data_IF_402534144510
#
_entry.id   IF_402534144510
#
_cell.length_a   1.000
_cell.length_b   1.000
_cell.length_c   1.000
_cell.angle_alpha   90.00
_cell.angle_beta   90.00
_cell.angle_gamma   90.00
#
_symmetry.space_group_name_H-M   'P 1'
#
loop_
_entity.id
_entity.type
_entity.pdbx_description
1 polymer ?
#
# COMPACT_ATOMS: atom_id res chain seq x y z
N UNK A 1 -14.17 -20.92 -1.10
CA UNK A 1 -15.11 -20.70 -0.17
C UNK A 1 -16.02 -19.28 0.07
N UNK A 2 -16.99 -18.93 0.39
CA UNK A 2 -17.42 -17.75 0.00
C UNK A 2 -18.18 -17.65 0.83
N UNK A 3 -17.47 -16.48 1.14
CA UNK A 3 -17.80 -15.00 2.33
C UNK A 3 -19.08 -13.65 2.38
N UNK A 4 -20.38 -13.80 1.57
CA UNK A 4 -20.77 -12.75 0.70
C UNK A 4 -21.33 -11.76 1.67
N UNK A 5 -21.27 -12.13 2.88
CA UNK A 5 -21.48 -10.76 3.84
C UNK A 5 -20.54 -10.82 4.51
N UNK A 6 -19.00 -10.85 4.42
CA UNK A 6 -18.07 -10.62 5.10
C UNK A 6 -17.79 -9.16 4.43
N UNK A 7 -17.32 -7.95 5.49
CA UNK A 7 -16.77 -6.44 5.33
C UNK A 7 -15.59 -6.61 5.53
N UNK A 8 -15.26 -6.97 6.64
CA UNK A 8 -13.78 -6.83 7.11
C UNK A 8 -13.16 -8.55 6.98
N UNK A 9 -11.78 -8.06 7.09
CA UNK A 9 -11.61 -9.54 6.68
C UNK A 9 -9.24 -9.31 7.36
N UNK A 10 -9.19 -9.67 8.46
CA UNK A 10 -8.08 -9.37 8.94
C UNK A 10 -6.92 -10.42 9.06
N UNK A 11 -5.82 -10.73 8.27
CA UNK A 11 -4.99 -11.97 8.67
C UNK A 11 -3.80 -11.55 9.31
N UNK A 12 -3.34 -12.08 10.09
CA UNK A 12 -1.75 -11.95 11.12
C UNK A 12 -1.53 -13.49 11.06
N UNK A 13 -0.29 -12.90 10.78
CA UNK A 13 0.69 -14.49 11.05
C UNK A 13 0.01 -15.81 10.78
N UNK A 14 -0.59 -15.69 9.30
CA UNK A 14 -0.85 -16.83 8.44
C UNK A 14 -0.40 -17.29 7.07
N UNK A 15 0.44 -18.49 7.11
CA UNK A 15 0.88 -18.50 5.96
C UNK A 15 -0.19 -19.15 4.97
N UNK A 16 -0.59 -18.21 3.58
CA UNK A 16 -1.36 -18.36 2.77
C UNK A 16 -0.24 -18.25 1.34
N UNK A 17 -1.12 -19.78 0.64
CA UNK A 17 -0.31 -19.42 -0.73
C UNK A 17 -0.95 -18.25 -1.37
N UNK A 18 -0.60 -17.68 -2.30
CA UNK A 18 -1.39 -16.33 -3.54
C UNK A 18 -2.85 -17.15 -4.25
N UNK A 19 -2.49 -18.21 -4.58
CA UNK A 19 -3.62 -18.91 -5.07
C UNK A 19 -4.71 -18.66 -4.21
N UNK A 20 -4.78 -18.76 -3.10
CA UNK A 20 -5.85 -18.96 -2.14
C UNK A 20 -5.80 -17.76 -1.77
N UNK A 21 -5.18 -16.43 -1.48
CA UNK A 21 -5.63 -15.73 -1.27
C UNK A 21 -6.67 -14.98 -2.63
N UNK A 22 -5.90 -14.79 -4.12
CA UNK A 22 -6.93 -14.96 -4.89
C UNK A 22 -8.29 -15.24 -4.63
N UNK A 23 -8.40 -16.57 -4.41
CA UNK A 23 -9.95 -17.30 -4.02
C UNK A 23 -10.67 -16.78 -2.89
N UNK A 24 -9.76 -15.84 -2.30
CA UNK A 24 -10.15 -15.92 -0.83
C UNK A 24 -11.05 -14.38 -1.36
N UNK A 25 -10.61 -13.28 -2.12
CA UNK A 25 -10.89 -12.02 -2.64
C UNK A 25 -11.82 -12.24 -3.46
N UNK A 26 -11.64 -13.22 -4.17
CA UNK A 26 -12.58 -13.27 -5.15
C UNK A 26 -13.99 -13.94 -4.87
N UNK A 27 -14.10 -14.79 -3.58
CA UNK A 27 -15.03 -15.05 -2.89
C UNK A 27 -15.49 -13.90 -1.72
N UNK A 28 -15.25 -13.44 -1.22
CA UNK A 28 -15.45 -12.03 -0.14
C UNK A 28 -16.25 -10.71 -1.12
N UNK A 29 -17.34 -10.91 -1.63
CA UNK A 29 -18.13 -10.06 -2.26
C UNK A 29 -18.57 -8.50 -1.33
N UNK A 30 -18.49 -8.42 -0.95
CA UNK A 30 -18.92 -7.50 0.20
C UNK A 30 -17.83 -7.05 1.47
N UNK A 31 -16.45 -7.23 0.91
CA UNK A 31 -15.19 -6.97 1.85
C UNK A 31 -15.05 -5.64 1.47
N UNK A 32 -15.65 -4.42 2.48
CA UNK A 32 -14.95 -2.93 2.56
C UNK A 32 -13.59 -2.89 3.06
N UNK A 33 -13.34 -3.70 4.03
CA UNK A 33 -11.86 -3.58 4.83
C UNK A 33 -10.79 -4.87 4.91
N UNK A 34 -9.79 -4.55 4.58
CA UNK A 34 -8.68 -5.53 3.90
C UNK A 34 -7.05 -5.38 5.13
N UNK A 35 -6.78 -6.03 5.98
CA UNK A 35 -5.77 -6.06 6.42
C UNK A 35 -4.76 -7.21 6.71
N UNK A 36 -3.54 -7.08 6.43
CA UNK A 36 -2.55 -8.30 6.37
C UNK A 36 -1.62 -7.69 7.15
N UNK A 37 -1.07 -8.76 8.10
CA UNK A 37 0.22 -8.71 8.95
C UNK A 37 0.86 -10.14 8.71
N UNK A 38 2.53 -9.78 8.94
CA UNK A 38 3.13 -11.15 8.56
C UNK A 38 2.73 -12.57 7.75
N UNK A 39 2.59 -12.22 6.73
CA UNK A 39 2.28 -13.16 5.76
C UNK A 39 3.49 -13.44 5.12
N UNK A 40 3.86 -14.98 4.91
CA UNK A 40 4.82 -15.72 4.55
C UNK A 40 5.12 -15.43 3.05
N UNK A 41 5.60 -15.36 2.21
CA UNK A 41 5.24 -14.98 0.61
C UNK A 41 5.77 -14.23 -0.13
N UNK A 42 7.04 -15.13 -0.85
CA UNK A 42 7.75 -14.26 -1.98
C UNK A 42 6.59 -13.88 -3.47
N UNK A 43 6.55 -12.55 -3.34
CA UNK A 43 6.26 -12.31 -4.68
C UNK A 43 5.30 -10.61 -5.02
N UNK A 44 4.36 -10.96 -5.62
CA UNK A 44 3.44 -10.08 -6.21
C UNK A 44 1.49 -10.18 -5.43
N UNK A 45 1.43 -9.66 -4.87
CA UNK A 45 0.06 -9.45 -4.24
C UNK A 45 -0.44 -8.38 -4.79
N UNK A 46 -1.81 -8.95 -5.73
CA UNK A 46 -2.61 -8.28 -6.82
C UNK A 46 -3.81 -8.45 -6.24
N UNK A 47 -4.85 -7.07 -6.09
CA UNK A 47 -5.96 -6.73 -5.34
C UNK A 47 -6.45 -5.92 -6.31
N UNK A 48 -7.55 -6.79 -6.33
CA UNK A 48 -8.85 -6.58 -7.58
C UNK A 48 -10.23 -6.41 -6.55
N UNK A 49 -10.81 -5.72 -5.93
CA UNK A 49 -12.09 -5.52 -5.37
C UNK A 49 -12.65 -4.31 -5.62
N UNK A 50 -14.25 -4.68 -5.99
CA UNK A 50 -14.58 -3.38 -6.60
C UNK A 50 -15.86 -3.12 -4.87
N UNK A 51 -15.80 -3.33 -3.82
CA UNK A 51 -16.47 -2.70 -2.91
C UNK A 51 -15.32 -2.52 -1.60
N UNK A 52 -13.75 -3.09 -1.77
CA UNK A 52 -12.55 -2.29 -0.84
C UNK A 52 -12.58 -1.16 -1.01
N UNK A 53 -12.36 -0.60 0.06
CA UNK A 53 -12.65 0.79 0.70
C UNK A 53 -11.33 0.96 1.37
N UNK A 54 -10.79 0.69 2.35
CA UNK A 54 -9.49 -0.04 3.20
C UNK A 54 -8.42 -1.09 2.78
N UNK A 55 -7.37 -0.63 2.47
CA UNK A 55 -6.28 -1.98 2.68
C UNK A 55 -5.22 -1.63 3.39
N UNK A 56 -4.71 -2.62 4.46
CA UNK A 56 -3.31 -2.68 5.00
C UNK A 56 -2.41 -3.69 4.84
N UNK A 57 -1.62 -3.61 4.71
CA UNK A 57 -0.40 -4.75 4.50
C UNK A 57 0.80 -3.90 5.41
N UNK A 58 0.94 -5.44 6.14
CA UNK A 58 2.21 -5.29 6.82
C UNK A 58 3.60 -6.49 6.41
N UNK A 59 4.76 -5.98 6.43
CA UNK A 59 5.71 -7.37 6.40
C UNK A 59 6.39 -7.44 7.28
N UNK A 60 6.70 -8.15 7.77
CA UNK A 60 7.53 -8.43 9.22
C UNK A 60 9.00 -9.33 8.43
N UNK A 61 8.89 -9.75 7.40
CA UNK A 61 10.30 -10.63 7.05
C UNK A 61 10.44 -9.58 6.06
N UNK A 62 11.97 -9.93 6.19
CA UNK A 62 13.24 -9.15 4.88
C UNK A 62 12.98 -9.89 3.97
N UNK A 63 11.82 -10.27 2.98
CA UNK A 63 11.76 -10.85 2.07
C UNK A 63 10.62 -9.23 1.37
N UNK A 64 11.40 -9.22 -0.18
CA UNK A 64 10.49 -8.09 -0.59
C UNK A 64 9.11 -8.50 -0.93
N UNK A 65 8.30 -7.54 -0.48
CA UNK A 65 6.46 -8.05 -1.25
C UNK A 65 5.83 -6.60 -2.02
N UNK A 66 5.41 -6.77 -3.17
CA UNK A 66 4.56 -6.09 -4.00
C UNK A 66 3.27 -6.10 -3.92
N UNK A 67 2.78 -5.16 -3.72
CA UNK A 67 1.77 -4.99 -3.47
C UNK A 67 1.03 -4.39 -4.32
N UNK A 68 0.30 -4.94 -5.57
CA UNK A 68 -0.26 -4.17 -6.96
C UNK A 68 -1.67 -3.93 -6.61
N UNK A 69 -2.31 -2.81 -6.69
CA UNK A 69 -3.96 -2.80 -6.87
C UNK A 69 -4.24 -2.14 -8.77
N UNK A 70 -5.07 -3.63 -9.10
CA UNK A 70 -5.19 -3.59 -10.43
C UNK A 70 -6.35 -3.31 -10.84
N UNK A 71 -7.34 -3.41 -10.21
CA UNK A 71 -8.65 -2.51 -10.01
C UNK A 71 -9.42 -2.56 -8.95
N UNK A 72 -9.06 -1.22 -8.23
CA UNK A 72 -10.35 -0.86 -7.11
C UNK A 72 -11.55 0.46 -7.27
N UNK A 73 -12.15 0.53 -7.65
CA UNK A 73 -13.10 2.12 -8.11
C UNK A 73 -13.59 2.48 -6.52
N UNK A 74 -13.82 1.77 -5.90
CA UNK A 74 -13.86 2.47 -4.12
C UNK A 74 -12.71 2.74 -2.96
N UNK A 75 -11.92 2.20 -3.64
CA UNK A 75 -10.31 2.05 -2.59
C UNK A 75 -9.78 3.93 -2.05
N UNK A 76 -10.50 3.87 -0.49
CA UNK A 76 -9.95 5.14 -0.56
C UNK A 76 -8.59 5.23 0.60
N UNK A 77 -8.27 4.01 0.91
CA UNK A 77 -7.45 4.50 1.96
C UNK A 77 -6.05 2.67 1.82
N UNK A 78 -5.48 3.42 1.56
CA UNK A 78 -3.80 2.42 1.51
C UNK A 78 -2.86 2.53 2.47
N UNK A 79 -2.92 1.78 3.77
CA UNK A 79 -1.67 1.83 4.85
C UNK A 79 -1.09 1.00 4.73
N UNK A 80 0.22 0.60 4.59
CA UNK A 80 1.87 0.08 5.18
C UNK A 80 2.06 0.41 6.10
N UNK A 81 1.68 -0.31 7.54
CA UNK A 81 2.49 -0.52 8.48
C UNK A 81 4.18 -0.68 8.52
N UNK A 82 4.81 -0.15 9.38
CA UNK A 82 5.92 -0.38 9.72
C UNK A 82 6.28 -2.03 10.03
N UNK A 83 7.42 -2.36 9.19
CA UNK A 83 8.27 -3.48 10.14
C UNK A 83 9.44 -3.02 10.68
N UNK A 84 9.77 -3.81 11.49
CA UNK A 84 10.85 -3.76 12.81
C UNK A 84 12.41 -3.62 11.70
N UNK A 85 12.23 -4.98 10.60
CA UNK A 85 13.25 -4.60 10.47
C UNK A 85 13.36 -4.07 8.56
N UNK A 86 14.35 -3.67 8.39
CA UNK A 86 14.98 -2.55 7.16
C UNK A 86 13.87 -2.27 5.96
N UNK A 87 14.01 -1.14 5.38
CA UNK A 87 13.74 0.12 5.15
C UNK A 87 12.39 -0.78 3.53
N UNK A 88 12.34 -1.63 3.16
CA UNK A 88 12.42 -1.99 2.05
C UNK A 88 11.50 -3.27 1.72
N UNK A 89 10.80 -3.58 2.57
CA UNK A 89 10.12 -4.99 2.83
C UNK A 89 8.72 -5.02 1.25
N UNK A 90 8.37 -3.84 1.43
CA UNK A 90 6.58 -3.46 0.92
C UNK A 90 7.05 -2.82 -0.16
N UNK A 91 6.30 -2.77 -1.43
CA UNK A 91 6.45 -1.93 -2.51
C UNK A 91 4.70 -1.84 -3.06
N UNK A 92 4.70 -0.62 -3.17
CA UNK A 92 2.97 -0.49 -3.54
C UNK A 92 2.80 0.05 -5.40
N UNK A 93 2.69 -0.68 -5.96
CA UNK A 93 1.97 -0.19 -7.33
C UNK A 93 0.53 0.09 -7.54
N UNK A 94 -0.06 0.95 -7.81
CA UNK A 94 -1.61 1.37 -7.83
C UNK A 94 -1.56 1.69 -9.32
N UNK A 95 -2.49 1.21 -9.68
CA UNK A 95 -2.94 1.20 -11.60
C UNK A 95 -4.18 1.67 -11.88
N UNK A 96 -5.07 1.58 -11.05
CA UNK A 96 -5.96 1.78 -10.66
C UNK A 96 -7.30 2.32 -9.76
N UNK A 97 -7.29 3.28 -8.71
CA UNK A 97 -8.28 3.64 -7.55
C UNK A 97 -8.43 5.12 -7.34
N UNK A 98 -9.24 5.56 -8.28
CA UNK A 98 -9.42 6.98 -8.67
C UNK A 98 -10.38 7.67 -7.61
N UNK A 99 -10.85 6.71 -6.47
CA UNK A 99 -11.33 7.51 -4.78
C UNK A 99 -9.86 7.57 -4.16
N UNK A 100 -8.90 7.21 -4.20
CA UNK A 100 -8.07 7.13 -2.87
C UNK A 100 -7.51 8.45 -2.53
N UNK A 101 -8.19 8.30 -1.74
CA UNK A 101 -7.39 9.97 -0.42
C UNK A 101 -6.71 9.63 0.47
N UNK A 102 -6.41 8.55 0.90
CA UNK A 102 -5.39 8.10 2.15
C UNK A 102 -4.45 7.34 2.09
N UNK A 103 -3.08 7.86 1.85
CA UNK A 103 -1.92 6.72 1.71
C UNK A 103 -0.45 7.16 2.57
N UNK A 104 -0.19 5.47 3.09
CA UNK A 104 1.32 5.43 3.87
C UNK A 104 0.96 4.71 4.69
N UNK A 105 2.20 4.96 5.42
CA UNK A 105 3.44 5.12 5.34
C UNK A 105 3.94 4.59 4.23
N UNK A 106 4.63 5.41 3.40
CA UNK A 106 5.87 4.80 2.18
C UNK A 106 6.99 5.77 2.48
N UNK A 107 7.81 4.97 1.91
CA UNK A 107 9.47 5.12 2.01
C UNK A 107 10.08 5.96 0.95
N UNK A 108 10.92 6.92 0.85
CA UNK A 108 11.41 7.70 0.44
C UNK A 108 12.13 6.91 -0.79
N UNK A 109 13.23 5.90 -0.67
CA UNK A 109 13.60 4.67 -1.74
C UNK A 109 12.61 3.89 -2.54
N UNK A 110 11.82 3.72 -2.03
CA UNK A 110 10.43 2.49 -2.44
C UNK A 110 9.61 3.73 -3.35
N UNK A 111 9.98 4.79 -3.19
CA UNK A 111 9.01 5.99 -4.35
C UNK A 111 9.72 6.02 -5.29
N UNK A 112 10.98 4.56 -6.35
CA UNK A 112 10.89 4.22 -7.37
C UNK A 112 9.44 3.51 -8.15
N UNK A 113 8.21 3.72 -7.32
CA UNK A 113 6.70 3.48 -7.50
C UNK A 113 5.97 4.30 -8.86
N UNK A 114 6.83 5.37 -9.44
CA UNK A 114 5.51 5.84 -10.32
C UNK A 114 6.21 6.01 -11.79
N UNK A 115 7.17 5.44 -12.04
CA UNK A 115 7.93 5.92 -12.99
C UNK A 115 8.74 4.83 -13.87
N UNK A 116 8.34 3.62 -13.66
CA UNK A 116 8.78 2.27 -14.56
C UNK A 116 7.25 1.54 -14.83
N UNK A 117 6.86 1.92 -16.22
CA UNK A 117 5.66 0.84 -16.90
C UNK A 117 4.46 1.74 -17.40
N UNK A 118 4.39 2.70 -17.65
CA UNK A 118 2.95 3.52 -17.90
C UNK A 118 3.33 4.78 -18.10
N UNK A 119 2.98 4.90 -19.73
CA UNK A 119 2.89 6.26 -20.45
C UNK A 119 2.26 7.09 -19.81
N UNK A 120 3.07 8.55 -20.55
CA UNK A 120 2.73 9.96 -18.97
C UNK A 120 1.11 10.17 -18.99
N UNK A 121 0.58 9.62 -19.94
CA UNK A 121 -1.47 9.65 -20.06
C UNK A 121 -1.79 9.44 -19.50
N UNK A 122 -1.46 7.88 -18.72
CA UNK A 122 -2.27 7.51 -17.51
C UNK A 122 -1.87 7.54 -16.20
N UNK A 123 -0.30 8.16 -15.91
CA UNK A 123 0.07 7.44 -14.69
C UNK A 123 -0.42 8.84 -13.10
N UNK A 124 -1.05 9.36 -12.97
CA UNK A 124 -1.47 10.74 -12.52
C UNK A 124 -2.92 10.79 -12.07
N UNK A 125 -3.95 10.15 -12.35
CA UNK A 125 -5.10 10.64 -11.95
C UNK A 125 -5.65 10.34 -9.99
N UNK A 126 -4.87 9.07 -10.07
CA UNK A 126 -5.46 8.82 -8.35
C UNK A 126 -4.56 9.34 -7.86
N UNK A 127 -3.00 10.23 -7.66
CA UNK A 127 -2.30 11.19 -7.15
C UNK A 127 -3.40 12.63 -6.85
N UNK A 128 -4.08 12.79 -7.64
CA UNK A 128 -4.56 14.30 -8.07
C UNK A 128 -5.91 13.79 -6.22
N UNK A 129 -6.29 13.09 -6.24
CA UNK A 129 -7.41 12.65 -5.41
C UNK A 129 -6.72 12.21 -3.78
N UNK A 130 -5.56 11.98 -3.82
CA UNK A 130 -5.17 12.03 -2.21
C UNK A 130 -4.95 13.15 -1.40
N UNK A 131 -5.48 13.42 -0.64
CA UNK A 131 -5.23 14.65 0.52
C UNK A 131 -4.50 14.02 1.38
N UNK A 132 -4.35 12.73 2.18
CA UNK A 132 -3.67 12.86 3.69
C UNK A 132 -2.62 11.45 3.03
N UNK A 133 -1.53 11.95 2.93
CA UNK A 133 -0.30 11.22 2.29
C UNK A 133 0.73 11.19 3.93
N UNK A 134 0.71 9.95 4.38
CA UNK A 134 1.88 9.73 5.21
C UNK A 134 3.42 9.09 4.49
N UNK A 135 4.89 9.48 4.78
CA UNK A 135 6.07 9.38 4.97
C UNK A 135 6.76 9.08 5.55
N UNK A 136 7.57 7.98 5.20
CA UNK A 136 9.18 7.87 6.30
C UNK A 136 9.92 8.55 5.79
N UNK A 137 10.71 8.99 6.73
CA UNK A 137 12.28 9.73 5.94
C UNK A 137 13.00 9.50 7.27
N UNK A 138 14.04 9.39 6.52
CA UNK A 138 15.54 9.20 7.64
C UNK A 138 16.31 10.95 8.01
N UNK A 139 15.41 11.90 7.42
CA UNK A 139 15.91 13.00 7.76
C UNK A 139 16.50 13.58 6.53
N UNK A 140 17.52 12.70 6.27
CA UNK A 140 18.58 12.85 5.07
C UNK A 140 18.08 12.65 3.61
N UNK A 141 16.56 12.84 3.40
CA UNK A 141 16.42 12.38 2.17
C UNK A 141 15.57 13.96 1.55
N UNK A 142 15.50 15.10 2.37
CA UNK A 142 14.72 16.22 2.00
C UNK A 142 13.99 16.46 0.30
N UNK A 143 15.32 16.60 -0.28
CA UNK A 143 15.10 16.68 -1.79
C UNK A 143 14.15 15.00 -2.22
N UNK A 144 14.84 14.27 -1.89
CA UNK A 144 13.39 13.09 -2.00
C UNK A 144 12.25 13.44 -2.05
N UNK A 145 11.91 13.89 -0.41
CA UNK A 145 10.34 13.83 0.10
C UNK A 145 10.17 15.18 -1.06
N UNK A 146 10.12 15.96 -1.02
CA UNK A 146 9.87 17.78 -1.60
C UNK A 146 9.46 16.89 -3.23
N UNK A 147 10.26 16.26 -4.17
CA UNK A 147 10.04 15.76 -5.39
C UNK A 147 8.59 14.66 -5.28
N UNK A 148 8.86 13.81 -4.44
CA UNK A 148 7.07 13.17 -4.21
C UNK A 148 6.20 13.87 -3.51
N UNK A 149 6.22 14.96 -3.03
CA UNK A 149 5.05 16.09 -2.79
C UNK A 149 4.06 16.73 -4.09
N UNK A 150 5.12 16.71 -4.92
CA UNK A 150 4.70 17.26 -6.17
C UNK A 150 4.02 16.53 -7.16
N UNK A 151 3.72 15.46 -6.58
CA UNK A 151 2.89 14.40 -7.65
C UNK A 151 1.74 14.74 -6.79
N UNK A 152 1.05 15.02 -5.63
CA UNK A 152 0.29 15.47 -4.76
C UNK A 152 -0.48 16.61 -4.75
N UNK A 153 -0.95 17.21 -5.68
CA UNK A 153 -1.22 18.89 -6.31
C UNK A 153 -2.69 18.82 -5.01
N UNK A 154 -2.98 18.00 -4.49
CA UNK A 154 -4.44 18.33 -3.65
C UNK A 154 -4.19 17.94 -2.31
N UNK A 155 -3.11 17.64 -1.83
CA UNK A 155 -2.66 17.06 -0.07
C UNK A 155 -3.26 18.26 0.83
N UNK A 156 -4.25 18.02 1.75
CA UNK A 156 -4.45 18.56 2.87
C UNK A 156 -3.53 18.22 3.78
N UNK A 157 -3.11 16.92 4.52
CA UNK A 157 -2.49 16.25 5.59
C UNK A 157 -1.34 15.81 5.05
N UNK A 158 -0.18 16.00 5.52
CA UNK A 158 1.59 15.40 5.67
C UNK A 158 1.93 15.25 7.02
N UNK A 159 1.64 14.08 6.95
CA UNK A 159 2.51 13.44 8.17
C UNK A 159 3.79 12.75 7.41
N UNK A 160 4.67 13.77 8.44
CA UNK A 160 6.22 12.85 7.97
C UNK A 160 6.54 12.18 9.81
N UNK A 161 7.17 10.71 9.57
CA UNK A 161 7.07 10.28 10.66
C UNK A 161 9.10 9.69 9.73
N UNK A 162 9.74 10.57 11.26
CA UNK A 162 11.29 10.43 11.30
C UNK A 162 11.34 9.38 11.90
N UNK A 163 12.04 7.99 10.91
CA UNK A 163 12.65 6.91 11.88
C UNK A 163 13.77 7.17 12.02
N UNK A 164 14.75 7.63 13.14
CA UNK A 164 16.05 7.91 13.96
C UNK A 164 16.01 6.51 14.26
N UNK A 165 16.81 5.50 13.18
CA UNK A 165 17.91 4.22 13.48
C UNK A 165 18.37 4.75 14.67
N UNK A 166 18.01 5.34 16.03
CA UNK A 166 18.88 4.64 17.27
C UNK A 166 18.44 2.93 17.10
N UNK A 167 18.65 2.12 16.72
CA UNK A 167 18.58 0.81 16.86
C UNK A 167 19.37 0.82 18.40
N UNK A 168 18.86 1.22 19.57
CA UNK A 168 19.54 0.78 20.74
C UNK A 168 19.67 -0.90 21.16
N UNK A 169 20.60 -2.02 20.74
CA UNK A 169 20.90 -2.91 21.86
C UNK A 169 21.11 -3.72 20.16
#
# INVERSE_FOLDING_TARGET
MNFPLLKQLSLVDVTISWEFFHRLLSGCHALESFYMSEVRGKGCLRVSSRTLRSIGVRNAFKEKLELVIEDAPCLVRVLLPFSCYDDDCVTLRVIWAPKLEILGPLLPVASKLIAQGISPVMSANWMRTVKVFCLRSSGLELNAVLNILRWFPHLEKLYIIVSTHLCLL
#
